data_IF_592614578839
#
_entry.id   IF_592614578839
#
_cell.length_a   1.000
_cell.length_b   1.000
_cell.length_c   1.000
_cell.angle_alpha   90.00
_cell.angle_beta   90.00
_cell.angle_gamma   90.00
#
_symmetry.space_group_name_H-M   'P 1'
#
loop_
_entity.id
_entity.type
_entity.pdbx_description
1 polymer ?
#
# COMPACT_ATOMS: atom_id res chain seq x y z
N UNK A 1 -24.19 -0.27 -2.86
CA UNK A 1 -23.42 -0.83 -1.92
C UNK A 1 -22.37 -1.78 -2.62
N UNK A 2 -21.59 -1.54 -2.81
CA UNK A 2 -20.17 -2.67 -3.62
C UNK A 2 -19.01 -2.84 -3.29
N UNK A 3 -18.57 -3.94 -3.59
CA UNK A 3 -16.87 -4.45 -3.36
C UNK A 3 -16.39 -5.02 -4.92
N UNK A 4 -14.58 -4.77 -3.99
CA UNK A 4 -13.64 -5.24 -5.33
C UNK A 4 -12.61 -6.28 -4.28
N UNK A 5 -11.97 -6.82 -4.95
CA UNK A 5 -10.66 -7.48 -4.97
C UNK A 5 -9.74 -6.55 -5.36
N UNK A 6 -9.18 -5.83 -4.28
CA UNK A 6 -8.09 -4.50 -4.72
C UNK A 6 -6.76 -5.65 -5.16
N UNK A 7 -5.80 -5.05 -5.30
CA UNK A 7 -4.04 -5.11 -5.31
C UNK A 7 -3.50 -4.28 -5.56
N UNK A 8 -2.42 -4.19 -4.25
CA UNK A 8 -1.55 -3.24 -3.75
C UNK A 8 -0.24 -4.09 -3.99
N UNK A 9 0.61 -3.20 -5.01
CA UNK A 9 1.66 -3.24 -5.08
C UNK A 9 2.50 -2.32 -4.51
N UNK A 10 3.58 -3.01 -3.52
CA UNK A 10 4.40 -1.79 -3.14
C UNK A 10 5.88 -1.88 -3.62
N UNK A 11 6.25 -0.94 -4.15
CA UNK A 11 7.78 -0.63 -4.21
C UNK A 11 8.60 0.43 -3.56
N UNK A 12 9.83 0.04 -3.01
CA UNK A 12 10.61 0.46 -2.42
C UNK A 12 12.32 0.90 -3.32
N UNK A 13 12.61 1.65 -3.09
CA UNK A 13 14.01 1.98 -4.04
C UNK A 13 15.07 2.58 -3.06
N UNK A 14 16.59 2.35 -3.59
CA UNK A 14 17.53 1.94 -2.59
C UNK A 14 18.86 1.39 -2.93
N UNK A 15 20.08 1.49 -2.42
CA UNK A 15 21.21 0.27 -2.60
C UNK A 15 21.00 -0.60 -2.17
N UNK A 16 21.61 -2.01 -2.59
CA UNK A 16 21.50 -3.17 -1.75
C UNK A 16 22.42 -3.07 -0.56
N UNK A 17 22.52 -3.87 -0.01
CA UNK A 17 22.99 -3.69 1.25
C UNK A 17 24.90 -4.98 1.16
N UNK A 18 25.81 -4.51 1.40
CA UNK A 18 27.23 -5.22 1.18
C UNK A 18 27.11 -6.30 1.94
N UNK A 19 26.14 -7.25 2.84
CA UNK A 19 26.08 -7.94 3.55
C UNK A 19 25.06 -8.95 2.91
N UNK A 20 23.94 -7.87 2.21
CA UNK A 20 22.72 -9.23 2.54
C UNK A 20 22.17 -9.05 0.60
N UNK A 21 22.89 -8.61 0.17
CA UNK A 21 22.89 -7.86 -1.25
C UNK A 21 21.23 -7.50 -2.03
N UNK A 22 20.34 -7.29 -1.15
CA UNK A 22 19.25 -6.69 -1.18
C UNK A 22 18.81 -5.39 -0.58
N UNK A 23 17.89 -4.45 -0.91
CA UNK A 23 17.36 -3.16 -0.45
C UNK A 23 16.43 -3.58 1.28
N UNK A 24 15.98 -4.41 1.17
CA UNK A 24 15.25 -5.04 2.46
C UNK A 24 14.39 -6.19 1.83
N UNK A 25 14.23 -7.25 3.05
CA UNK A 25 13.61 -8.51 3.24
C UNK A 25 11.95 -8.49 2.56
N UNK A 26 11.75 -9.49 1.85
CA UNK A 26 10.02 -9.48 1.49
C UNK A 26 9.43 -9.78 2.73
N UNK A 27 9.88 -10.30 3.17
CA UNK A 27 8.98 -10.47 4.49
C UNK A 27 9.16 -9.01 5.98
N UNK A 28 9.89 -8.50 5.79
CA UNK A 28 10.06 -7.68 6.71
C UNK A 28 9.28 -6.48 6.46
N UNK A 29 9.03 -6.39 4.60
CA UNK A 29 8.10 -5.57 3.58
C UNK A 29 6.38 -5.92 4.12
N UNK A 30 6.52 -7.17 4.30
CA UNK A 30 5.00 -7.59 4.61
C UNK A 30 4.65 -7.29 5.54
N UNK A 31 5.25 -7.75 6.96
CA UNK A 31 4.88 -7.55 8.15
C UNK A 31 4.66 -5.80 8.73
N UNK A 32 5.82 -4.71 7.78
CA UNK A 32 5.46 -3.97 7.88
C UNK A 32 3.94 -3.32 6.99
N UNK A 33 3.46 -3.85 6.42
CA UNK A 33 1.89 -3.33 5.53
C UNK A 33 0.89 -4.25 6.06
N UNK A 34 0.94 -5.16 6.56
CA UNK A 34 0.04 -6.24 7.04
C UNK A 34 -0.92 -5.75 7.93
N UNK A 35 -0.76 -4.76 8.81
CA UNK A 35 -1.58 -3.98 9.88
C UNK A 35 -2.13 -3.21 9.09
N UNK A 36 -1.58 -2.78 8.17
CA UNK A 36 -2.78 -1.67 7.05
C UNK A 36 -3.68 -2.45 6.55
N UNK A 37 -3.43 -3.72 5.75
CA UNK A 37 -4.10 -4.53 5.18
C UNK A 37 -5.26 -5.11 6.02
N UNK A 38 -4.98 -5.39 7.21
CA UNK A 38 -5.75 -5.99 7.92
C UNK A 38 -6.81 -4.98 8.74
N UNK A 39 -6.93 -3.43 8.17
CA UNK A 39 -7.66 -2.74 8.57
C UNK A 39 -8.67 -2.30 7.22
N UNK A 40 -8.67 -2.94 6.08
CA UNK A 40 -9.36 -2.55 5.32
C UNK A 40 -9.86 -3.93 4.58
N UNK A 41 -8.70 -5.19 4.78
CA UNK A 41 -9.41 -6.53 4.22
C UNK A 41 -10.88 -6.92 4.69
N UNK A 42 -11.43 -7.61 4.32
CA UNK A 42 -13.18 -7.90 4.93
C UNK A 42 -14.00 -6.83 5.36
N UNK A 43 -13.48 -5.67 5.70
CA UNK A 43 -14.27 -3.93 6.25
C UNK A 43 -15.10 -3.22 5.11
N UNK A 44 -15.81 -2.60 5.47
CA UNK A 44 -16.26 -1.95 4.33
C UNK A 44 -15.79 -0.31 4.68
N UNK A 45 -14.92 0.18 3.57
CA UNK A 45 -13.88 1.26 3.70
C UNK A 45 -14.42 2.53 4.16
N UNK A 46 -15.78 2.96 3.92
CA UNK A 46 -16.40 4.26 4.17
C UNK A 46 -16.55 4.60 6.18
N UNK A 47 -16.13 3.02 6.56
CA UNK A 47 -16.19 3.93 8.05
C UNK A 47 -14.52 3.35 8.92
N UNK A 48 -13.55 3.13 8.12
CA UNK A 48 -12.11 3.43 8.37
C UNK A 48 -12.01 4.75 7.97
N UNK A 49 -11.63 5.42 9.58
CA UNK A 49 -10.80 6.61 9.30
C UNK A 49 -10.33 7.15 8.61
N UNK A 50 -10.64 8.97 7.66
CA UNK A 50 -9.71 9.41 6.75
C UNK A 50 -10.10 8.45 5.40
N UNK A 51 -11.08 7.60 5.47
CA UNK A 51 -11.68 6.77 4.31
C UNK A 51 -13.18 6.77 4.00
N UNK A 52 -13.57 8.01 4.61
CA UNK A 52 -14.96 8.58 4.00
C UNK A 52 -15.25 8.19 2.75
N UNK A 53 -14.84 9.01 1.51
CA UNK A 53 -15.20 8.85 0.66
C UNK A 53 -13.44 8.21 -0.28
N UNK A 54 -13.94 6.27 -0.32
CA UNK A 54 -12.94 5.93 -0.11
C UNK A 54 -12.44 5.29 -1.70
N UNK A 55 -12.41 6.38 -3.18
CA UNK A 55 -11.91 6.26 -4.35
C UNK A 55 -10.25 5.77 -4.57
N UNK A 56 -10.26 4.85 -5.33
CA UNK A 56 -9.68 4.41 -5.69
C UNK A 56 -7.80 5.29 -5.19
N UNK A 57 -7.86 6.65 -5.89
CA UNK A 57 -7.01 7.73 -5.28
C UNK A 57 -6.42 7.91 -4.23
N UNK A 58 -8.06 8.09 -3.07
CA UNK A 58 -7.97 8.24 -1.99
C UNK A 58 -7.40 7.32 -1.11
N UNK A 59 -7.65 6.21 -1.53
CA UNK A 59 -7.10 4.84 -0.75
C UNK A 59 -5.92 4.85 -1.17
N UNK A 60 -5.17 5.44 -2.11
CA UNK A 60 -3.94 4.99 -2.07
C UNK A 60 -3.33 5.99 -1.58
N UNK A 61 -3.39 7.15 -1.49
CA UNK A 61 -2.58 8.37 -0.84
C UNK A 61 -2.77 7.98 0.88
N UNK A 62 -4.46 7.12 1.46
CA UNK A 62 -4.18 6.96 3.11
C UNK A 62 -3.55 6.06 2.88
N UNK A 63 -3.02 4.85 2.20
CA UNK A 63 -1.65 3.25 1.96
C UNK A 63 -0.62 4.21 2.19
N UNK A 64 -0.30 5.51 1.16
CA UNK A 64 0.82 5.63 0.96
C UNK A 64 1.17 6.47 2.78
N UNK A 65 0.54 7.45 3.36
CA UNK A 65 0.87 8.23 4.15
C UNK A 65 1.54 7.22 5.46
N UNK A 66 0.25 6.39 5.49
CA UNK A 66 0.86 5.08 6.61
C UNK A 66 2.32 4.48 6.17
N UNK A 67 2.01 3.83 4.80
CA UNK A 67 3.49 2.91 4.58
C UNK A 67 4.70 3.63 4.67
N UNK A 68 4.65 4.58 3.71
CA UNK A 68 5.66 5.64 4.02
C UNK A 68 6.40 6.24 5.35
N UNK A 69 5.50 6.56 6.36
CA UNK A 69 5.73 6.61 7.59
C UNK A 69 6.60 5.66 8.24
N UNK A 70 6.67 4.35 7.88
CA UNK A 70 7.32 3.30 8.57
C UNK A 70 8.46 2.53 7.33
N UNK A 71 8.10 3.03 6.06
CA UNK A 71 9.23 2.72 4.91
C UNK A 71 9.88 4.05 4.68
N UNK A 72 10.72 4.03 5.07
CA UNK A 72 10.75 6.15 4.57
C UNK A 72 11.99 5.61 3.10
N UNK A 73 12.05 4.17 2.32
CA UNK A 73 12.40 4.13 1.16
C UNK A 73 11.15 3.54 0.31
N UNK A 74 10.15 4.28 0.47
CA UNK A 74 9.11 3.58 -0.37
C UNK A 74 8.89 4.84 -1.52
N UNK A 75 8.97 4.24 -2.48
CA UNK A 75 9.22 4.67 -4.20
C UNK A 75 7.94 5.27 -4.70
N UNK A 76 6.66 4.28 -4.82
CA UNK A 76 5.47 3.94 -5.62
C UNK A 76 4.85 2.87 -4.73
N UNK A 77 3.31 3.39 -5.35
CA UNK A 77 2.31 2.16 -4.83
C UNK A 77 1.61 2.19 -6.32
N UNK A 78 1.19 1.01 -6.19
CA UNK A 78 0.03 0.69 -7.27
C UNK A 78 -1.23 0.04 -6.88
N UNK A 79 -2.24 0.89 -6.58
CA UNK A 79 -3.56 -0.06 -6.47
C UNK A 79 -4.33 -0.24 -7.18
N UNK A 80 -5.17 -1.53 -7.68
CA UNK A 80 -5.83 -1.80 -8.85
C UNK A 80 -6.96 -2.13 -7.87
N UNK A 81 -8.21 -1.55 -8.15
CA UNK A 81 -9.51 -1.93 -7.88
C UNK A 81 -9.87 -2.88 -8.29
N UNK A 82 -9.63 -3.23 -10.04
CA UNK A 82 -10.29 -4.15 -10.90
C UNK A 82 -9.08 -4.99 -11.61
N UNK A 83 -9.15 -5.92 -12.33
CA UNK A 83 -7.97 -6.30 -12.86
C UNK A 83 -7.60 -4.87 -14.64
N UNK A 84 -8.40 -4.16 -14.71
CA UNK A 84 -7.79 -3.40 -15.60
C UNK A 84 -8.06 -1.55 -15.56
N UNK A 85 -8.31 -1.19 -14.02
CA UNK A 85 -8.74 -0.32 -13.89
C UNK A 85 -7.50 0.27 -12.04
N UNK A 86 -6.67 1.02 -12.09
CA UNK A 86 -5.88 1.46 -10.84
C UNK A 86 -5.30 2.92 -11.14
N UNK A 87 -5.00 2.92 -9.65
CA UNK A 87 -3.69 4.04 -9.46
C UNK A 87 -2.66 3.68 -9.43
N UNK A 88 -1.96 4.74 -9.78
CA UNK A 88 -0.40 4.83 -9.02
C UNK A 88 0.17 6.10 -8.47
N UNK A 89 1.09 5.84 -7.38
CA UNK A 89 1.64 7.05 -6.58
C UNK A 89 2.90 6.74 -6.31
N UNK A 90 3.37 8.20 -6.29
CA UNK A 90 5.06 8.39 -6.07
C UNK A 90 5.40 9.26 -5.24
N UNK A 91 4.51 9.86 -4.17
CA UNK A 91 5.20 10.51 -3.45
C UNK A 91 4.57 12.08 -4.43
#
# INVERSE_FOLDING_TARGET
>A
MHGHTYTLKIFISGKPSIYTGWIMDFSDLKDIVKPWIALLDHQVLNNVEGLENPTSENLCLWLWKKIKAEIPNLCRIELNETPDSGVIYEG
#
